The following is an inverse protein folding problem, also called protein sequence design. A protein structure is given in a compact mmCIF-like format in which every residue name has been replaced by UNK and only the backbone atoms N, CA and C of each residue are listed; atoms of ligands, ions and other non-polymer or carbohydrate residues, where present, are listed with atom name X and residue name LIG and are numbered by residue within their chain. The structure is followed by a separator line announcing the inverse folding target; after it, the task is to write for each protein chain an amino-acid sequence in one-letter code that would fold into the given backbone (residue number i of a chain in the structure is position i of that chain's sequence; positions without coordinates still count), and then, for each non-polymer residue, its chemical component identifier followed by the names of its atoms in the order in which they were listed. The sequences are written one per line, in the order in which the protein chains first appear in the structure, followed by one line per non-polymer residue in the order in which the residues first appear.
data_IF_881143536202
#
_entry.id   IF_881143536202
#
_cell.length_a   1.000
_cell.length_b   1.000
_cell.length_c   1.000
_cell.angle_alpha   90.00
_cell.angle_beta   90.00
_cell.angle_gamma   90.00
#
_symmetry.space_group_name_H-M   'P 1'
#
loop_
_entity.id
_entity.type
_entity.pdbx_description
1 polymer ?
#
# COMPACT_ATOMS: atom_id res chain seq x y z
N UNK A 1 3.70 41.40 -26.58
CA UNK A 1 3.16 40.34 -26.71
C UNK A 1 1.35 40.37 -26.34
N UNK A 2 0.83 40.89 -27.27
CA UNK A 2 -0.28 41.16 -27.16
C UNK A 2 -1.66 40.50 -26.41
N UNK A 3 -1.30 39.22 -26.55
CA UNK A 3 -2.60 38.15 -25.43
C UNK A 3 -1.68 38.40 -24.03
N UNK A 4 -0.38 38.02 -24.13
CA UNK A 4 0.13 38.38 -22.48
C UNK A 4 -0.52 39.88 -21.90
N UNK A 5 -0.42 40.75 -22.67
CA UNK A 5 -1.42 42.19 -22.17
C UNK A 5 -2.69 42.90 -21.46
N UNK A 6 -3.55 41.66 -22.83
CA UNK A 6 -5.04 41.23 -22.64
C UNK A 6 -5.04 40.60 -21.45
N UNK A 7 -4.16 39.19 -20.79
CA UNK A 7 -4.38 38.73 -19.99
C UNK A 7 -3.92 39.13 -18.33
N UNK A 8 -3.14 40.16 -18.64
CA UNK A 8 -2.29 40.75 -17.78
C UNK A 8 -3.16 42.10 -17.21
N UNK A 9 -3.33 42.75 -17.91
CA UNK A 9 -4.05 44.36 -18.05
C UNK A 9 -5.51 44.01 -18.52
N UNK A 10 -6.15 43.30 -18.22
CA UNK A 10 -8.11 43.05 -19.25
C UNK A 10 -8.08 44.91 -18.57
N UNK A 11 -8.41 45.59 -19.88
CA UNK A 11 -9.05 47.11 -19.71
C UNK A 11 -8.22 47.95 -19.33
N UNK A 12 -7.33 47.86 -19.13
CA UNK A 12 -6.40 48.46 -18.55
C UNK A 12 -5.90 48.98 -16.99
N UNK A 13 -6.65 47.94 -16.43
CA UNK A 13 -6.53 47.80 -14.84
C UNK A 13 -5.14 46.94 -14.76
N UNK A 14 -4.45 47.51 -14.42
CA UNK A 14 -2.76 46.55 -14.02
C UNK A 14 -2.37 46.80 -13.03
N UNK A 15 -2.28 45.81 -11.48
CA UNK A 15 -2.40 46.05 -10.15
C UNK A 15 -0.93 45.99 -10.04
N UNK A 16 -0.35 46.92 -9.19
CA UNK A 16 0.76 47.38 -8.94
C UNK A 16 1.62 46.53 -9.38
N UNK A 17 2.06 45.27 -8.82
CA UNK A 17 2.78 44.17 -9.02
C UNK A 17 2.78 43.94 -10.29
N UNK A 18 2.04 44.05 -11.35
CA UNK A 18 1.98 43.82 -12.36
C UNK A 18 2.89 45.17 -13.25
N UNK A 19 3.19 46.17 -12.78
CA UNK A 19 3.65 47.36 -13.36
C UNK A 19 5.12 47.15 -12.69
N UNK A 20 5.51 46.48 -11.78
CA UNK A 20 6.90 47.04 -10.93
C UNK A 20 7.58 45.34 -11.65
N UNK A 21 6.87 44.68 -12.59
CA UNK A 21 7.84 43.60 -13.09
C UNK A 21 8.83 43.43 -13.57
N UNK A 22 10.06 42.87 -13.54
CA UNK A 22 11.03 43.09 -14.87
C UNK A 22 10.60 42.17 -15.87
N UNK A 23 10.48 42.98 -17.23
CA UNK A 23 9.80 42.12 -18.53
C UNK A 23 9.81 41.08 -18.63
N UNK A 24 8.42 40.75 -19.33
CA UNK A 24 8.38 39.21 -19.60
C UNK A 24 9.04 38.92 -20.47
N UNK A 25 9.54 37.81 -19.82
CA UNK A 25 10.82 36.69 -20.69
C UNK A 25 9.86 35.33 -20.75
N UNK A 26 10.32 35.16 -22.00
CA UNK A 26 10.03 32.92 -22.38
C UNK A 26 11.06 32.77 -22.17
N UNK A 27 10.88 31.63 -20.79
CA UNK A 27 11.85 30.22 -20.33
C UNK A 27 11.72 29.16 -21.75
N UNK A 28 12.68 28.19 -21.89
CA UNK A 28 12.41 26.95 -22.70
C UNK A 28 12.03 26.13 -21.20
N UNK A 29 10.90 25.58 -21.21
CA UNK A 29 10.33 24.89 -20.31
C UNK A 29 11.43 22.97 -20.38
N UNK A 30 12.39 22.67 -21.81
CA UNK A 30 12.72 21.73 -21.79
C UNK A 30 14.24 22.10 -22.20
N UNK A 31 15.38 22.68 -20.99
CA UNK A 31 16.28 23.14 -21.98
C UNK A 31 17.28 21.84 -21.77
N UNK A 32 16.98 20.70 -21.57
CA UNK A 32 17.93 19.55 -21.93
C UNK A 32 19.52 19.39 -20.77
N UNK A 33 19.68 18.09 -20.75
CA UNK A 33 20.62 17.56 -19.83
C UNK A 33 22.21 18.38 -20.45
N UNK A 34 22.25 19.29 -21.20
CA UNK A 34 23.56 19.98 -21.17
C UNK A 34 23.31 21.48 -20.21
N UNK A 35 21.80 21.46 -20.00
CA UNK A 35 21.84 23.19 -18.52
C UNK A 35 21.69 22.59 -17.30
N UNK A 36 21.87 24.01 -16.73
CA UNK A 36 21.71 24.14 -14.91
C UNK A 36 20.60 23.04 -14.33
N UNK A 37 19.61 22.76 -15.22
CA UNK A 37 17.94 22.49 -14.47
C UNK A 37 18.68 21.28 -13.55
N UNK A 38 19.61 20.35 -13.46
CA UNK A 38 19.79 19.99 -12.32
C UNK A 38 20.07 20.12 -10.82
N UNK A 39 20.95 21.59 -11.11
CA UNK A 39 21.05 21.79 -9.52
C UNK A 39 19.94 23.21 -9.37
N UNK A 40 19.23 23.50 -10.08
CA UNK A 40 18.67 24.41 -10.03
C UNK A 40 17.39 23.65 -9.09
N UNK A 41 16.93 22.35 -9.47
CA UNK A 41 15.99 21.25 -9.05
C UNK A 41 16.16 20.77 -8.12
N UNK A 42 17.77 21.06 -7.47
CA UNK A 42 18.15 19.99 -6.50
C UNK A 42 17.92 19.99 -5.14
N UNK A 43 16.98 21.77 -5.06
CA UNK A 43 16.28 21.69 -3.51
C UNK A 43 15.11 21.38 -3.61
N UNK A 44 14.80 21.29 -2.36
CA UNK A 44 13.39 20.98 -1.84
C UNK A 44 12.53 22.43 -1.70
N UNK A 45 11.46 22.30 -2.67
CA UNK A 45 10.49 23.21 -2.67
C UNK A 45 9.08 23.14 -2.29
N UNK A 46 8.94 22.61 -1.00
CA UNK A 46 7.63 22.56 -0.61
C UNK A 46 6.80 24.36 -0.50
N UNK A 47 5.97 24.09 -1.22
CA UNK A 47 4.65 24.89 -0.89
C UNK A 47 3.50 25.21 -0.88
N UNK A 48 2.41 26.37 0.01
CA UNK A 48 1.11 26.12 0.62
C UNK A 48 -0.04 25.81 -0.72
N UNK A 49 -1.07 25.23 -0.15
CA UNK A 49 -2.26 25.66 -1.25
C UNK A 49 -2.51 26.68 -1.50
N UNK A 50 -2.36 27.03 -2.51
CA UNK A 50 -2.82 28.07 -3.75
C UNK A 50 -1.53 29.30 -3.34
N UNK A 51 -0.32 28.92 -3.88
CA UNK A 51 0.66 29.33 -3.62
C UNK A 51 1.25 29.05 -5.13
N UNK A 52 2.23 29.83 -5.71
CA UNK A 52 3.07 29.89 -6.83
C UNK A 52 4.56 29.32 -6.30
N UNK A 53 5.14 30.14 -5.43
CA UNK A 53 6.25 30.36 -4.95
C UNK A 53 6.12 29.87 -3.20
N UNK A 54 7.32 29.77 -2.89
CA UNK A 54 7.54 29.76 -1.14
C UNK A 54 6.79 30.94 -0.34
N UNK A 55 6.75 32.25 -1.39
CA UNK A 55 6.55 33.43 -0.83
C UNK A 55 5.14 34.21 -1.28
N UNK A 56 5.19 33.21 -2.49
CA UNK A 56 4.13 34.92 -3.22
C UNK A 56 2.78 33.73 -3.30
N UNK A 57 1.90 34.25 -2.95
CA UNK A 57 0.52 33.92 -2.84
C UNK A 57 -0.26 34.10 -4.16
N UNK A 58 -0.68 32.76 -4.65
CA UNK A 58 -1.10 32.77 -6.41
C UNK A 58 -2.43 34.16 -6.81
N UNK A 59 -3.04 34.46 -7.68
CA UNK A 59 -3.54 34.98 -8.59
C UNK A 59 -4.77 33.57 -9.16
N UNK A 60 -5.68 32.99 -8.74
CA UNK A 60 -6.27 31.82 -9.13
C UNK A 60 -6.66 32.13 -11.11
N UNK A 61 -6.55 33.33 -11.13
CA UNK A 61 -7.27 33.68 -12.19
C UNK A 61 -5.98 33.43 -13.21
N UNK A 62 -5.06 33.04 -13.23
CA UNK A 62 -3.55 34.14 -13.96
C UNK A 62 -2.62 33.08 -13.94
N UNK A 63 -2.18 32.69 -12.46
CA UNK A 63 -1.13 32.07 -12.08
C UNK A 63 -1.15 30.41 -11.89
N UNK A 64 -0.09 30.11 -12.42
CA UNK A 64 -0.45 28.46 -11.90
C UNK A 64 0.11 27.91 -10.82
N UNK A 65 -1.19 27.32 -9.96
CA UNK A 65 -0.52 27.61 -8.47
C UNK A 65 -0.71 25.72 -7.74
N UNK A 66 -0.55 25.36 -6.42
CA UNK A 66 -0.79 24.16 -6.08
C UNK A 66 -2.05 23.66 -5.23
N UNK A 67 -2.76 22.67 -5.87
CA UNK A 67 -4.21 22.41 -5.24
C UNK A 67 -3.69 22.09 -4.13
N UNK A 68 -3.00 21.72 -3.32
CA UNK A 68 -2.82 21.02 -2.20
C UNK A 68 -1.40 21.62 -0.77
N UNK A 69 -1.15 21.72 -0.18
CA UNK A 69 0.02 22.24 0.29
C UNK A 69 0.88 20.98 0.33
N UNK A 70 1.90 20.93 0.31
CA UNK A 70 2.86 20.01 -0.37
C UNK A 70 3.57 19.95 1.00
N UNK A 71 4.10 18.55 1.45
CA UNK A 71 5.41 18.28 2.47
C UNK A 71 6.00 16.93 2.13
N UNK A 72 7.12 16.82 2.69
CA UNK A 72 7.57 15.18 2.45
C UNK A 72 6.53 13.95 2.49
N UNK A 73 5.93 14.40 3.87
CA UNK A 73 4.90 13.16 3.86
C UNK A 73 3.76 12.78 3.09
N UNK A 74 3.10 13.69 2.65
CA UNK A 74 2.19 14.32 1.70
C UNK A 74 2.46 13.55 0.21
N UNK A 75 3.79 13.50 -0.35
CA UNK A 75 4.12 13.30 -1.25
C UNK A 75 4.85 12.16 -1.68
N UNK A 76 5.26 11.55 0.06
CA UNK A 76 5.74 10.08 0.12
C UNK A 76 4.45 9.21 0.33
N UNK A 77 3.37 9.56 0.68
CA UNK A 77 2.10 8.84 0.79
C UNK A 77 1.62 8.92 -0.97
N UNK A 78 1.92 9.69 -1.49
CA UNK A 78 0.96 10.42 -3.21
C UNK A 78 1.62 8.97 -4.30
N UNK A 79 2.75 9.00 -3.36
CA UNK A 79 4.12 8.31 -4.08
C UNK A 79 4.19 6.68 -3.48
N UNK A 80 3.66 6.37 -2.93
CA UNK A 80 3.25 5.15 -1.90
C UNK A 80 2.13 4.01 -3.10
N UNK A 81 1.68 4.68 -3.86
CA UNK A 81 0.74 3.19 -4.21
C UNK A 81 1.28 2.88 -5.90
N UNK A 82 2.39 3.73 -6.25
CA UNK A 82 3.35 3.55 -7.20
C UNK A 82 4.47 2.29 -6.83
N UNK A 83 5.00 1.42 -5.98
CA UNK A 83 5.48 0.68 -5.34
C UNK A 83 4.70 -0.18 -4.73
N UNK A 84 3.65 -0.09 -5.02
CA UNK A 84 2.07 -1.29 -3.88
C UNK A 84 2.20 -2.61 -5.38
N UNK A 85 1.81 -3.67 -5.25
CA UNK A 85 1.34 -4.65 -6.05
C UNK A 85 2.42 -5.81 -5.81
N UNK A 86 3.18 -5.83 -5.10
CA UNK A 86 4.29 -7.04 -5.11
C UNK A 86 3.42 -7.65 -4.58
N UNK A 87 2.38 -8.47 -4.40
CA UNK A 87 1.14 -9.66 -4.35
C UNK A 87 0.66 -10.19 -5.01
N UNK A 88 0.88 -8.86 -6.28
CA UNK A 88 0.28 -9.97 -7.33
C UNK A 88 0.71 -10.99 -8.04
N UNK A 89 2.28 -11.10 -7.80
CA UNK A 89 3.11 -12.44 -8.62
C UNK A 89 2.49 -13.93 -7.68
N UNK A 90 2.34 -13.68 -6.16
CA UNK A 90 1.21 -14.73 -5.44
C UNK A 90 0.02 -15.07 -5.41
N UNK A 91 -1.02 -14.01 -5.84
CA UNK A 91 -2.33 -13.82 -6.37
C UNK A 91 -2.05 -14.95 -7.42
N UNK A 92 -1.41 -15.59 -8.13
CA UNK A 92 -1.47 -16.68 -9.24
C UNK A 92 -0.44 -17.89 -9.49
N UNK A 93 -0.06 -17.85 -8.18
CA UNK A 93 0.59 -19.44 -6.92
C UNK A 93 0.32 -20.53 -7.45
N UNK A 94 -1.04 -20.97 -7.43
CA UNK A 94 -2.05 -22.31 -7.94
C UNK A 94 -1.40 -22.39 -9.68
N UNK A 95 -1.33 -21.43 -10.47
CA UNK A 95 -1.03 -22.08 -12.11
C UNK A 95 0.85 -21.81 -12.39
N UNK A 96 1.48 -21.57 -11.10
CA UNK A 96 3.20 -21.55 -11.48
C UNK A 96 3.94 -23.26 -11.21
N UNK A 97 4.00 -23.46 -12.52
CA UNK A 97 4.87 -24.81 -12.53
C UNK A 97 5.86 -25.26 -11.67
N UNK A 98 6.38 -24.28 -11.10
CA UNK A 98 7.62 -24.30 -9.52
C UNK A 98 7.42 -23.13 -8.61
N UNK A 99 6.10 -23.46 -7.83
CA UNK A 99 5.93 -21.48 -7.18
C UNK A 99 6.85 -21.18 -6.05
N UNK A 100 7.30 -21.96 -5.32
CA UNK A 100 8.68 -21.75 -4.30
C UNK A 100 9.86 -21.69 -4.86
N UNK A 101 10.06 -21.70 -6.16
CA UNK A 101 11.24 -20.88 -6.68
C UNK A 101 11.02 -19.75 -7.50
N UNK A 102 9.80 -19.87 -8.30
CA UNK A 102 9.92 -18.68 -9.63
C UNK A 102 8.91 -17.38 -8.31
N UNK A 103 8.06 -17.59 -6.89
CA UNK A 103 7.51 -16.20 -6.50
C UNK A 103 8.85 -15.12 -6.88
N UNK A 104 9.53 -15.94 -5.53
CA UNK A 104 11.08 -15.11 -4.72
C UNK A 104 11.66 -14.85 -6.09
N UNK A 105 12.16 -15.26 -6.91
CA UNK A 105 12.66 -14.60 -8.23
C UNK A 105 12.26 -13.88 -8.77
N UNK A 106 10.91 -13.60 -9.00
CA UNK A 106 9.86 -12.86 -9.47
C UNK A 106 9.83 -11.41 -9.38
N UNK A 107 9.39 -11.92 -7.93
CA UNK A 107 9.09 -10.28 -6.90
C UNK A 107 10.31 -9.83 -7.03
N UNK A 108 11.80 -10.28 -6.52
CA UNK A 108 12.14 -9.55 -6.36
C UNK A 108 12.95 -8.70 -7.18
N UNK A 109 13.04 -9.49 -8.75
CA UNK A 109 13.55 -9.04 -10.09
C UNK A 109 12.95 -7.77 -10.40
N UNK A 110 11.38 -7.92 -10.19
CA UNK A 110 10.29 -7.08 -10.77
C UNK A 110 10.90 -5.63 -9.63
N UNK A 111 10.98 -5.85 -8.40
CA UNK A 111 10.99 -5.18 -7.66
C UNK A 111 12.41 -3.87 -7.84
N UNK A 112 13.48 -4.93 -8.19
CA UNK A 112 14.46 -4.16 -8.52
C UNK A 112 14.79 -3.24 -10.03
N UNK A 113 13.90 -3.74 -10.77
CA UNK A 113 13.76 -3.42 -12.23
C UNK A 113 12.91 -2.00 -12.16
N UNK A 114 11.64 -2.03 -11.28
CA UNK A 114 10.69 -0.95 -11.60
C UNK A 114 11.18 -0.03 -10.22
N UNK A 115 12.02 -0.05 -9.39
CA UNK A 115 13.43 0.78 -8.27
C UNK A 115 14.02 1.56 -9.73
N UNK A 116 14.73 1.02 -10.15
CA UNK A 116 15.75 1.11 -11.21
C UNK A 116 15.16 2.11 -11.73
N UNK A 117 13.89 2.04 -12.46
CA UNK A 117 13.36 3.08 -13.60
C UNK A 117 12.74 3.87 -12.70
N UNK A 118 12.26 3.49 -11.59
CA UNK A 118 12.27 4.92 -10.99
C UNK A 118 13.10 5.64 -10.74
N UNK A 119 14.33 5.48 -10.12
CA UNK A 119 15.44 6.55 -9.57
C UNK A 119 15.72 6.87 -11.03
N UNK A 120 16.20 6.26 -12.16
CA UNK A 120 16.24 6.75 -13.24
C UNK A 120 15.57 8.14 -13.71
N UNK A 121 14.26 8.13 -13.58
CA UNK A 121 13.47 8.78 -13.93
C UNK A 121 13.53 9.94 -13.65
N UNK A 122 13.37 9.72 -12.21
CA UNK A 122 13.33 10.67 -11.06
C UNK A 122 14.85 12.09 -11.86
N UNK A 123 15.96 10.96 -11.69
CA UNK A 123 17.48 11.80 -11.80
C UNK A 123 17.27 12.32 -13.52
N UNK A 124 16.10 11.78 -14.35
CA UNK A 124 16.44 12.43 -16.03
C UNK A 124 15.24 13.41 -15.62
N UNK A 125 14.10 13.41 -15.14
CA UNK A 125 13.25 14.50 -15.03
C UNK A 125 13.67 15.42 -14.22
N UNK A 126 14.63 15.50 -12.82
CA UNK A 126 15.58 16.80 -12.90
C UNK A 126 16.25 17.62 -13.51
N UNK A 127 17.23 16.76 -14.21
CA UNK A 127 18.23 17.12 -15.36
C UNK A 127 17.55 17.37 -16.41
N UNK A 128 16.54 17.40 -17.03
CA UNK A 128 15.67 17.62 -18.40
C UNK A 128 14.89 18.72 -18.28
N UNK A 129 14.32 18.98 -17.50
CA UNK A 129 13.07 19.88 -16.92
C UNK A 129 13.19 20.80 -16.38
N UNK A 130 12.37 22.08 -16.71
CA UNK A 130 12.63 23.48 -15.92
C UNK A 130 11.76 23.16 -14.64
N UNK A 131 12.30 23.40 -12.90
CA UNK A 131 11.30 22.89 -12.16
C UNK A 131 10.08 23.54 -11.39
N UNK A 132 9.80 24.58 -12.79
CA UNK A 132 8.50 25.64 -12.79
C UNK A 132 7.64 25.00 -13.10
N UNK A 133 8.00 24.40 -14.64
CA UNK A 133 6.86 23.11 -15.08
C UNK A 133 6.94 21.76 -14.81
N UNK A 134 8.00 21.23 -13.73
CA UNK A 134 7.67 20.00 -12.96
C UNK A 134 6.96 20.26 -12.10
N UNK A 135 6.79 21.40 -11.26
CA UNK A 135 5.33 21.84 -10.34
C UNK A 135 4.29 21.58 -11.12
N UNK A 136 3.92 22.11 -12.59
CA UNK A 136 2.94 21.93 -12.96
C UNK A 136 2.29 20.49 -13.13
N UNK A 137 0.83 20.65 -11.90
CA UNK A 137 0.49 19.55 -12.19
C UNK A 137 0.06 18.87 -13.69
N UNK A 138 -1.13 19.87 -13.81
CA UNK A 138 -1.93 19.92 -15.22
C UNK A 138 -1.13 20.61 -16.20
N UNK A 139 -0.21 20.85 -16.49
CA UNK A 139 0.87 21.40 -17.68
C UNK A 139 0.14 22.82 -17.96
N UNK A 140 -0.66 23.30 -17.26
CA UNK A 140 -1.08 24.81 -17.96
C UNK A 140 -0.14 25.67 -18.53
N UNK A 141 1.13 25.91 -17.81
CA UNK A 141 2.32 26.82 -18.43
C UNK A 141 2.22 26.14 -19.93
N UNK A 142 1.94 24.61 -20.43
CA UNK A 142 2.51 24.35 -21.69
C UNK A 142 0.98 23.85 -22.59
N UNK A 143 0.01 24.68 -22.22
CA UNK A 143 -1.52 24.66 -23.20
C UNK A 143 -2.43 23.26 -22.61
N UNK A 144 -1.84 22.68 -21.46
CA UNK A 144 -2.62 21.44 -20.97
C UNK A 144 -2.07 20.24 -21.12
N UNK A 145 -1.04 20.33 -21.99
CA UNK A 145 -0.02 18.77 -22.29
C UNK A 145 0.37 18.30 -20.76
N UNK A 146 0.80 16.90 -20.87
CA UNK A 146 0.98 16.18 -19.82
C UNK A 146 2.88 16.67 -19.87
N UNK A 147 3.50 16.70 -18.51
CA UNK A 147 4.40 17.53 -18.40
C UNK A 147 5.45 16.28 -19.25
N UNK A 148 5.31 15.27 -18.55
CA UNK A 148 6.46 13.79 -19.08
C UNK A 148 5.62 13.50 -20.45
N UNK A 149 4.53 13.54 -20.75
CA UNK A 149 4.33 13.77 -22.59
C UNK A 149 5.29 14.01 -23.62
N UNK A 150 5.47 16.10 -23.24
CA UNK A 150 5.91 16.27 -23.80
C UNK A 150 7.58 15.59 -24.08
N UNK A 151 8.15 15.30 -23.34
CA UNK A 151 9.72 14.67 -23.06
C UNK A 151 9.56 13.52 -24.22
N UNK A 152 8.94 12.53 -24.65
CA UNK A 152 8.36 11.54 -25.19
C UNK A 152 8.98 11.98 -26.51
N UNK A 153 9.76 11.05 -26.93
CA UNK A 153 10.14 10.94 -28.58
C UNK A 153 9.51 9.16 -28.97
N UNK A 154 8.69 9.23 -30.22
CA UNK A 154 8.77 10.26 -31.32
C UNK A 154 7.62 11.31 -31.74
N UNK A 155 6.71 10.45 -30.52
CA UNK A 155 5.56 11.94 -30.50
C UNK A 155 5.09 11.53 -28.73
N UNK A 156 4.50 13.14 -28.24
CA UNK A 156 3.72 12.84 -26.86
C UNK A 156 2.89 11.71 -27.42
N UNK A 157 1.55 11.22 -28.31
CA UNK A 157 1.10 10.85 -28.27
C UNK A 157 1.20 9.15 -27.94
N UNK A 158 2.49 8.49 -28.13
CA UNK A 158 2.58 7.10 -27.84
C UNK A 158 2.59 7.36 -25.70
N UNK A 159 3.23 8.19 -25.02
CA UNK A 159 2.74 8.14 -23.88
C UNK A 159 1.04 7.98 -23.55
N UNK A 160 0.80 9.56 -23.80
CA UNK A 160 -0.85 9.15 -23.63
C UNK A 160 -1.46 8.19 -24.29
N UNK A 161 -1.43 7.51 -25.02
CA UNK A 161 -2.57 6.30 -25.35
C UNK A 161 -1.42 5.29 -24.84
N UNK A 162 -0.37 5.08 -24.43
CA UNK A 162 0.26 4.24 -23.64
C UNK A 162 -0.35 3.99 -22.41
N UNK A 163 0.20 5.32 -21.55
CA UNK A 163 -0.49 5.25 -20.56
C UNK A 163 -1.76 5.04 -20.31
N UNK A 164 -2.70 5.37 -21.43
CA UNK A 164 -4.19 5.09 -20.97
C UNK A 164 -4.59 3.86 -21.07
N UNK A 165 -3.44 2.78 -22.37
CA UNK A 165 -4.01 1.05 -22.01
C UNK A 165 -3.57 0.78 -20.98
N UNK A 166 -2.51 1.13 -20.32
CA UNK A 166 -1.88 0.49 -19.13
C UNK A 166 -2.65 1.17 -17.98
N UNK A 167 -3.12 1.91 -17.82
CA UNK A 167 -3.78 2.28 -16.72
C UNK A 167 -5.55 1.07 -16.64
N UNK A 168 -5.79 1.22 -18.10
CA UNK A 168 -6.83 0.63 -18.21
C UNK A 168 -6.77 -1.26 -17.86
N UNK A 169 -5.60 -1.41 -18.39
CA UNK A 169 -5.40 -3.13 -17.90
C UNK A 169 -4.98 -2.83 -16.21
N UNK A 170 -4.67 -2.36 -15.99
CA UNK A 170 -4.26 -2.30 -14.44
C UNK A 170 -5.55 -2.34 -13.63
N UNK A 171 -6.78 -0.98 -13.63
CA UNK A 171 -8.30 -1.19 -13.73
C UNK A 171 -8.89 -2.50 -13.63
N UNK A 172 -8.98 -3.23 -14.69
CA UNK A 172 -9.08 -4.52 -15.26
C UNK A 172 -8.58 -5.77 -14.39
N UNK A 173 -7.56 -5.28 -14.30
CA UNK A 173 -6.86 -6.76 -13.42
C UNK A 173 -7.40 -6.76 -11.79
N UNK A 174 -7.18 -5.31 -11.24
CA UNK A 174 -7.95 -5.38 -9.87
C UNK A 174 -9.59 -5.23 -9.73
N UNK A 175 -10.60 -5.16 -10.83
CA UNK A 175 -11.55 -5.55 -10.89
C UNK A 175 -11.79 -7.08 -11.14
N UNK A 176 -10.71 -8.04 -11.78
CA UNK A 176 -10.97 -8.91 -11.88
C UNK A 176 -10.24 -10.15 -10.41
N UNK A 177 -9.29 -9.53 -10.02
CA UNK A 177 -8.79 -10.07 -9.11
C UNK A 177 -9.20 -9.60 -7.42
N UNK A 178 -9.77 -8.73 -7.11
CA UNK A 178 -10.15 -8.47 -6.26
C UNK A 178 -11.75 -9.59 -5.97
N UNK A 179 -12.78 -9.44 -6.51
CA UNK A 179 -13.72 -11.17 -6.27
C UNK A 179 -12.91 -12.07 -6.29
N UNK A 180 -12.50 -12.41 -6.43
CA UNK A 180 -11.45 -13.78 -6.65
C UNK A 180 -11.04 -14.33 -5.18
N UNK A 181 -9.93 -12.71 -4.46
CA UNK A 181 -9.80 -12.48 -3.08
C UNK A 181 -10.63 -12.87 -2.10
N UNK A 182 -11.90 -12.50 -2.49
CA UNK A 182 -13.38 -12.22 -1.52
C UNK A 182 -13.86 -13.60 -1.11
N UNK A 183 -14.02 -13.92 -2.96
CA UNK A 183 -14.43 -15.77 -2.63
C UNK A 183 -13.71 -16.66 -2.06
N UNK A 184 -11.88 -16.58 -1.93
CA UNK A 184 -11.25 -17.48 -1.29
C UNK A 184 -11.34 -17.74 -0.24
N UNK A 185 -11.62 -16.11 0.52
CA UNK A 185 -11.91 -16.25 2.26
C UNK A 185 -13.24 -16.41 2.12
N UNK A 186 -14.28 -16.37 1.37
CA UNK A 186 -15.80 -17.10 1.46
C UNK A 186 -15.64 -18.41 1.74
N UNK A 187 -14.63 -18.88 1.07
CA UNK A 187 -14.48 -20.37 0.76
C UNK A 187 -13.59 -20.98 2.14
N UNK A 188 -13.57 -20.75 2.65
CA UNK A 188 -12.42 -20.97 3.97
C UNK A 188 -13.55 -21.00 5.38
N UNK A 189 -14.54 -20.15 5.26
CA UNK A 189 -16.07 -19.89 6.10
C UNK A 189 -15.27 -19.56 7.76
N UNK A 190 -13.86 -18.59 7.48
CA UNK A 190 -13.67 -18.12 8.52
C UNK A 190 -14.41 -16.69 9.06
N UNK A 191 -15.43 -16.28 8.02
CA UNK A 191 -16.50 -15.75 8.57
C UNK A 191 -17.57 -15.88 8.15
N UNK A 192 -18.46 -15.95 8.57
CA UNK A 192 -19.84 -16.59 8.18
C UNK A 192 -20.52 -15.33 7.70
N UNK A 193 -20.54 -14.70 7.71
CA UNK A 193 -21.29 -13.22 6.84
C UNK A 193 -20.72 -12.96 5.32
N UNK A 194 -19.27 -13.44 4.91
CA UNK A 194 -18.78 -13.53 3.46
C UNK A 194 -19.49 -14.80 3.14
N UNK A 195 -20.41 -16.01 3.28
CA UNK A 195 -20.86 -16.87 3.14
C UNK A 195 -21.52 -16.80 1.86
N UNK A 196 -22.41 -15.78 1.33
CA UNK A 196 -22.55 -15.26 0.15
C UNK A 196 -22.04 -15.59 -1.20
N UNK A 197 -20.28 -15.04 -0.81
CA UNK A 197 -19.51 -14.34 -1.87
C UNK A 197 -18.82 -15.95 -2.36
N UNK A 198 -19.40 -17.53 -2.04
CA UNK A 198 -18.93 -18.47 -1.72
C UNK A 198 -19.30 -18.97 -3.45
N UNK A 199 -20.45 -18.51 -3.58
CA UNK A 199 -20.82 -18.61 -4.95
C UNK A 199 -20.79 -18.59 -5.99
N UNK A 200 -20.05 -19.10 -7.14
CA UNK A 200 -19.75 -18.89 -8.50
C UNK A 200 -21.34 -19.36 -8.99
N UNK A 201 -20.90 -18.49 -10.28
CA UNK A 201 -21.73 -18.70 -11.35
C UNK A 201 -21.55 -19.80 -12.32
N UNK A 202 -21.89 -20.75 -13.32
CA UNK A 202 -21.57 -21.75 -14.23
C UNK A 202 -20.21 -21.35 -14.63
N UNK A 203 -19.51 -20.43 -15.55
CA UNK A 203 -18.29 -20.03 -15.82
C UNK A 203 -16.97 -20.05 -14.73
N UNK A 204 -17.41 -20.37 -13.82
CA UNK A 204 -16.78 -20.20 -12.26
C UNK A 204 -16.47 -18.73 -11.83
N UNK A 205 -16.92 -17.66 -12.44
CA UNK A 205 -17.13 -16.40 -11.85
C UNK A 205 -18.03 -15.62 -10.89
N UNK A 206 -16.82 -15.33 -9.45
CA UNK A 206 -17.76 -14.40 -8.31
C UNK A 206 -18.30 -13.36 -8.69
N UNK A 207 -19.80 -13.62 -9.44
CA UNK A 207 -20.76 -12.63 -9.24
C UNK A 207 -21.34 -11.57 -8.81
N UNK A 208 -21.04 -12.07 -7.15
CA UNK A 208 -21.54 -11.25 -6.00
C UNK A 208 -20.24 -10.39 -5.76
N UNK A 209 -19.28 -11.15 -5.63
CA UNK A 209 -18.00 -10.27 -5.16
C UNK A 209 -17.73 -9.09 -6.50
N UNK A 210 -17.82 -9.40 -7.81
CA UNK A 210 -17.44 -8.41 -8.46
C UNK A 210 -19.07 -7.85 -8.60
N UNK A 211 -20.01 -7.43 -8.24
CA UNK A 211 -21.24 -6.53 -8.15
C UNK A 211 -20.30 -5.68 -6.60
N UNK A 212 -20.44 -6.18 -5.49
CA UNK A 212 -19.30 -5.38 -4.77
C UNK A 212 -18.53 -4.24 -4.62
N UNK A 213 -17.42 -5.20 -4.97
CA UNK A 213 -16.42 -4.53 -6.08
C UNK A 213 -16.32 -3.27 -6.86
N UNK A 214 -17.82 -3.35 -7.66
CA UNK A 214 -17.91 -2.22 -8.75
C UNK A 214 -18.62 -1.15 -7.67
N UNK A 215 -19.52 -1.71 -6.66
CA UNK A 215 -20.24 -0.61 -5.88
C UNK A 215 -18.98 0.15 -5.22
N UNK A 216 -18.07 -0.41 -4.46
CA UNK A 216 -17.07 0.13 -3.88
C UNK A 216 -16.48 1.72 -4.67
N UNK A 217 -16.10 0.36 -6.05
CA UNK A 217 -15.28 1.30 -6.67
C UNK A 217 -15.83 2.93 -7.01
N UNK A 218 -17.07 2.69 -7.81
CA UNK A 218 -18.25 3.52 -8.06
C UNK A 218 -18.40 4.55 -6.94
N UNK A 219 -18.48 4.16 -5.51
CA UNK A 219 -18.15 5.02 -4.03
C UNK A 219 -17.02 6.09 -4.09
N UNK A 220 -16.07 5.57 -4.54
CA UNK A 220 -15.12 6.08 -4.52
C UNK A 220 -14.67 7.00 -5.65
N UNK A 221 -15.16 6.32 -7.01
CA UNK A 221 -15.00 7.54 -8.17
C UNK A 221 -16.36 8.77 -8.21
N UNK A 222 -17.33 8.97 -7.28
CA UNK A 222 -18.42 9.84 -7.10
C UNK A 222 -17.27 10.59 -5.79
N UNK A 223 -16.51 10.11 -5.11
CA UNK A 223 -15.84 11.14 -4.32
C UNK A 223 -14.66 12.08 -4.75
N UNK A 224 -14.34 12.16 -6.21
CA UNK A 224 -13.82 13.18 -7.11
C UNK A 224 -12.32 13.58 -6.82
N UNK A 225 -11.98 13.03 -5.36
CA UNK A 225 -9.97 13.33 -5.48
C UNK A 225 -9.03 12.39 -5.08
N UNK A 226 -8.84 12.47 -6.52
CA UNK A 226 -7.61 11.08 -6.91
C UNK A 226 -6.71 11.13 -5.58
N UNK A 227 -6.20 12.35 -5.27
CA UNK A 227 -4.93 12.54 -4.14
C UNK A 227 -5.19 12.11 -2.61
N UNK A 228 -6.66 12.46 -2.21
CA UNK A 228 -6.74 11.77 -1.13
C UNK A 228 -7.49 10.38 -1.26
N UNK A 229 -7.77 9.73 -2.41
CA UNK A 229 -8.06 8.14 -2.19
C UNK A 229 -6.96 7.73 -2.03
N UNK A 230 -5.68 8.06 -2.81
CA UNK A 230 -4.11 7.19 -3.14
C UNK A 230 -4.26 7.39 -1.75
N UNK A 231 -4.00 8.26 -0.76
CA UNK A 231 -3.50 8.16 0.67
C UNK A 231 -4.61 7.01 1.48
N UNK A 232 -5.82 7.18 1.31
CA UNK A 232 -6.58 5.78 1.81
C UNK A 232 -6.20 4.70 1.54
N UNK A 233 -6.02 4.34 0.66
CA UNK A 233 -5.96 3.61 -0.33
C UNK A 233 -4.78 2.44 0.99
N UNK A 234 -3.36 4.07 0.86
CA UNK A 234 -1.93 3.37 1.18
C UNK A 234 -2.08 2.99 3.03
N UNK A 235 -2.78 3.03 3.57
CA UNK A 235 -3.38 2.47 5.05
C UNK A 235 -3.84 1.04 4.80
N UNK A 236 -4.53 0.76 4.11
CA UNK A 236 -4.48 -0.45 3.71
C UNK A 236 -3.86 -1.12 3.62
N UNK A 237 -2.88 -1.09 2.26
CA UNK A 237 -1.45 -1.86 1.79
C UNK A 237 -0.58 -2.09 2.37
N UNK A 238 0.05 -0.76 3.62
CA UNK A 238 0.85 -0.56 4.38
C UNK A 238 0.77 -1.93 6.06
N UNK A 239 -1.00 -1.48 6.28
CA UNK A 239 -1.36 -2.63 7.11
C UNK A 239 -1.68 -3.90 6.72
N UNK A 240 -1.21 -4.52 5.53
CA UNK A 240 -1.09 -5.70 5.02
C UNK A 240 0.71 -6.51 5.02
N UNK A 241 1.21 -5.17 4.37
CA UNK A 241 2.55 -5.54 4.41
C UNK A 241 3.00 -5.62 6.12
N UNK A 242 2.90 -4.78 6.74
CA UNK A 242 3.42 -4.96 8.12
C UNK A 242 2.77 -5.89 8.87
N UNK A 243 1.46 -6.54 8.70
CA UNK A 243 1.19 -7.76 9.39
C UNK A 243 1.51 -9.03 8.67
N UNK A 244 1.95 -9.09 7.07
CA UNK A 244 2.85 -10.14 6.67
C UNK A 244 4.15 -10.58 7.70
N UNK A 245 4.97 -9.52 7.73
CA UNK A 245 5.98 -9.02 8.46
C UNK A 245 6.29 -8.87 10.22
N UNK A 246 5.53 -8.65 10.42
CA UNK A 246 5.04 -9.24 12.07
C UNK A 246 4.66 -10.53 12.08
N UNK A 247 3.86 -11.29 11.29
CA UNK A 247 3.55 -12.74 11.57
C UNK A 247 4.88 -13.52 10.87
N UNK A 248 5.86 -13.03 9.93
CA UNK A 248 6.54 -13.82 9.76
C UNK A 248 8.27 -13.60 10.62
N UNK A 249 7.79 -12.35 11.41
CA UNK A 249 8.56 -12.59 12.96
C UNK A 249 8.52 -13.15 13.74
N UNK A 250 6.98 -13.19 14.32
CA UNK A 250 6.35 -13.78 15.73
C UNK A 250 6.59 -15.46 15.55
N UNK A 251 6.88 -15.91 14.43
CA UNK A 251 6.49 -17.50 13.65
C UNK A 251 7.61 -17.63 13.90
N UNK A 252 9.36 -17.18 13.57
CA UNK A 252 10.30 -17.40 13.98
C UNK A 252 11.08 -17.15 15.23
N UNK A 253 9.98 -16.32 15.81
CA UNK A 253 11.12 -15.90 17.24
C UNK A 253 10.32 -17.13 18.17
N UNK A 254 8.76 -17.47 17.77
CA UNK A 254 7.70 -17.78 18.67
C UNK A 254 8.04 -19.54 18.36
N UNK A 255 9.28 -19.61 17.42
CA UNK A 255 9.61 -21.39 17.04
C UNK A 255 7.98 -21.70 16.38
N UNK A 256 7.01 -20.97 15.78
CA UNK A 256 5.86 -21.88 15.84
C UNK A 256 6.19 -23.26 15.00
N UNK A 257 5.58 -24.69 15.16
CA UNK A 257 5.67 -26.02 14.93
C UNK A 257 6.30 -26.09 13.20
N UNK A 258 5.11 -25.59 12.84
CA UNK A 258 4.98 -25.75 11.24
C UNK A 258 6.14 -24.85 10.21
N UNK A 259 6.37 -23.80 11.15
CA UNK A 259 7.48 -22.54 10.41
C UNK A 259 8.59 -23.08 10.03
N UNK A 260 9.17 -23.38 9.25
CA UNK A 260 10.37 -23.67 8.86
C UNK A 260 10.83 -22.83 7.21
N UNK A 261 11.39 -21.42 7.14
CA UNK A 261 11.58 -20.84 5.96
C UNK A 261 12.55 -21.35 5.13
N UNK A 262 12.31 -21.89 4.18
CA UNK A 262 13.87 -22.68 3.02
C UNK A 262 14.68 -21.70 2.31
N UNK A 263 13.65 -20.01 2.34
CA UNK A 263 14.53 -19.17 1.55
C UNK A 263 15.94 -18.82 2.47
N UNK A 264 17.16 -18.89 1.04
CA UNK A 264 18.35 -18.18 2.11
C UNK A 264 18.60 -17.13 2.79
N UNK A 265 18.26 -15.66 2.19
CA UNK A 265 18.45 -14.31 2.45
C UNK A 265 17.13 -14.35 3.65
N UNK A 266 16.89 -15.22 4.07
CA UNK A 266 15.14 -14.93 5.19
C UNK A 266 15.77 -14.53 6.58
N UNK A 267 16.20 -13.51 7.25
CA UNK A 267 15.98 -13.52 8.55
C UNK A 267 15.25 -12.37 9.19
N UNK A 268 14.69 -13.15 10.53
CA UNK A 268 13.20 -12.64 11.17
C UNK A 268 13.79 -10.48 11.42
N UNK A 269 14.98 -10.57 11.25
CA UNK A 269 15.47 -9.09 11.49
C UNK A 269 14.59 -8.45 10.39
N UNK A 270 14.57 -8.86 9.11
CA UNK A 270 14.75 -7.86 8.27
C UNK A 270 13.19 -7.64 8.17
N UNK A 271 12.09 -9.17 8.49
CA UNK A 271 10.93 -8.39 8.15
C UNK A 271 10.51 -7.60 10.03
N UNK A 272 10.96 -7.88 10.94
CA UNK A 272 10.65 -6.66 12.05
C UNK A 272 11.09 -5.58 11.51
N UNK A 273 12.19 -5.37 11.11
CA UNK A 273 12.86 -3.69 10.43
C UNK A 273 11.84 -3.43 9.31
N UNK A 274 10.93 -4.31 8.16
CA UNK A 274 10.19 -4.36 7.20
C UNK A 274 8.80 -3.86 8.24
N UNK A 275 8.18 -4.60 9.28
CA UNK A 275 6.75 -4.29 10.17
C UNK A 275 7.17 -2.56 10.54
N UNK A 276 8.46 -2.09 11.49
CA UNK A 276 8.91 -1.03 11.83
C UNK A 276 8.70 0.31 10.81
N UNK A 277 9.17 -0.07 9.47
CA UNK A 277 9.29 1.07 8.82
C UNK A 277 7.54 1.51 7.75
N UNK A 278 6.84 -0.08 7.95
CA UNK A 278 5.37 0.27 8.03
C UNK A 278 4.44 0.74 8.31
N UNK A 279 5.02 0.84 9.77
CA UNK A 279 4.49 1.77 11.09
C UNK A 279 4.73 2.99 10.80
N UNK A 280 6.16 2.91 10.73
CA UNK A 280 6.47 4.65 10.49
C UNK A 280 5.67 5.37 9.31
N UNK A 281 5.82 5.05 8.32
CA UNK A 281 5.60 5.69 7.12
C UNK A 281 3.96 5.62 7.90
N UNK A 282 3.34 4.99 8.04
CA UNK A 282 1.72 4.89 8.15
C UNK A 282 1.41 6.05 9.63
N UNK A 283 2.21 6.33 10.30
CA UNK A 283 1.88 7.18 11.54
C UNK A 283 2.57 8.54 11.15
N UNK A 284 3.31 8.43 10.01
CA UNK A 284 4.05 10.29 9.83
C UNK A 284 3.52 10.80 8.74
N UNK A 285 2.33 9.80 7.53
CA UNK A 285 1.58 10.54 7.17
C UNK A 285 0.08 11.08 7.82
N UNK A 286 -0.47 10.29 8.15
CA UNK A 286 -1.71 10.40 8.72
C UNK A 286 -2.32 9.39 10.17
N UNK A 287 -1.65 10.18 11.45
CA UNK A 287 -1.49 9.21 12.69
C UNK A 287 -3.15 8.72 13.12
N UNK A 288 -4.46 9.88 12.57
CA UNK A 288 -5.56 9.25 12.61
C UNK A 288 -6.20 8.61 12.24
N UNK A 289 -5.55 8.26 11.01
CA UNK A 289 -6.27 7.23 10.08
C UNK A 289 -5.64 6.11 10.52
N UNK A 290 -4.80 6.26 10.95
CA UNK A 290 -3.27 5.03 11.57
C UNK A 290 -4.27 4.06 12.74
N UNK A 291 -4.58 4.70 13.38
CA UNK A 291 -5.38 4.81 14.74
C UNK A 291 -6.36 3.70 14.65
N UNK A 292 -7.23 4.27 13.38
CA UNK A 292 -8.49 3.82 13.10
C UNK A 292 -8.58 2.67 12.26
N UNK A 293 -7.14 2.91 11.51
CA UNK A 293 -7.16 1.20 11.12
C UNK A 293 -6.75 0.32 11.51
N UNK A 294 -5.59 0.24 12.66
CA UNK A 294 -5.25 -0.47 13.20
C UNK A 294 -6.67 -1.04 14.40
N UNK A 295 -7.18 -0.32 14.82
CA UNK A 295 -8.06 -0.69 15.83
C UNK A 295 -9.45 -1.38 14.83
N UNK A 296 -9.66 -1.17 13.75
CA UNK A 296 -10.90 -1.93 13.01
C UNK A 296 -9.97 -3.49 12.70
N UNK A 297 -8.54 -3.00 12.50
CA UNK A 297 -8.20 -4.56 12.76
C UNK A 297 -7.65 -5.52 13.12
N UNK A 298 -7.78 -4.63 14.72
CA UNK A 298 -7.70 -5.80 15.70
C UNK A 298 -9.11 -6.27 16.00
N UNK A 299 -9.98 -5.32 15.96
CA UNK A 299 -11.31 -5.78 15.63
C UNK A 299 -11.49 -7.16 15.08
N UNK A 300 -11.31 -7.07 14.05
CA UNK A 300 -11.55 -8.19 12.58
C UNK A 300 -10.71 -9.67 13.01
N UNK A 301 -9.60 -9.20 13.90
CA UNK A 301 -8.46 -10.38 14.18
C UNK A 301 -9.28 -10.96 15.14
N UNK A 302 -9.72 -10.30 16.37
CA UNK A 302 -10.24 -10.90 17.28
C UNK A 302 -11.68 -11.46 17.01
N UNK A 303 -12.56 -10.59 16.16
CA UNK A 303 -13.74 -11.79 15.83
C UNK A 303 -13.46 -12.88 15.08
N UNK A 304 -12.25 -12.98 14.09
CA UNK A 304 -11.86 -14.08 13.31
C UNK A 304 -11.23 -15.22 14.53
N UNK A 305 -10.29 -15.05 15.17
CA UNK A 305 -9.93 -15.55 16.42
C UNK A 305 -11.43 -16.52 17.07
N UNK A 306 -12.15 -15.25 17.91
CA UNK A 306 -13.19 -16.24 18.51
C UNK A 306 -14.07 -16.71 17.50
N UNK A 307 -14.28 -16.73 16.94
CA UNK A 307 -15.01 -17.80 15.45
C UNK A 307 -14.29 -18.97 15.06
N UNK A 308 -13.28 -18.87 15.21
CA UNK A 308 -12.33 -19.77 14.67
C UNK A 308 -12.36 -20.99 15.98
N UNK A 309 -11.96 -20.81 16.94
CA UNK A 309 -12.26 -21.26 18.68
C UNK A 309 -13.56 -21.76 18.48
N UNK A 310 -14.57 -21.09 18.37
CA UNK A 310 -16.06 -21.91 18.47
C UNK A 310 -16.01 -22.87 17.60
N UNK A 311 -15.85 -22.82 15.89
CA UNK A 311 -16.11 -23.77 14.78
C UNK A 311 -15.22 -25.12 15.78
N UNK A 312 -13.92 -24.97 16.36
CA UNK A 312 -12.93 -26.06 16.32
C UNK A 312 -13.61 -26.71 17.52
N UNK A 313 -14.07 -26.08 19.04
CA UNK A 313 -13.95 -26.49 20.27
C UNK A 313 -15.66 -26.62 20.45
N UNK A 314 -16.48 -25.75 19.69
CA UNK A 314 -17.53 -25.96 20.15
C UNK A 314 -18.57 -24.60 20.75
N UNK A 315 -17.40 -24.50 21.66
CA UNK A 315 -17.61 -23.05 22.89
C UNK A 315 -16.18 -21.88 22.55
N UNK A 316 -16.55 -20.82 22.51
CA UNK A 316 -16.01 -19.83 21.65
C UNK A 316 -14.61 -19.67 22.89
N UNK A 317 -14.78 -19.38 24.66
CA UNK A 317 -13.93 -18.56 25.29
C UNK A 317 -13.29 -20.12 25.67
N UNK A 318 -14.45 -20.92 25.75
CA UNK A 318 -13.34 -22.22 26.22
C UNK A 318 -12.35 -22.97 25.35
N UNK A 319 -12.86 -22.87 23.95
CA UNK A 319 -12.12 -23.19 22.81
C UNK A 319 -10.22 -22.11 22.63
N UNK A 320 -10.71 -20.72 23.06
CA UNK A 320 -9.33 -20.13 22.82
C UNK A 320 -8.28 -20.39 24.14
N UNK A 321 -9.17 -21.11 25.00
CA UNK A 321 -8.02 -21.32 26.55
C UNK A 321 -7.52 -22.98 25.93
N UNK A 322 -7.87 -23.79 24.96
CA UNK A 322 -7.36 -25.05 24.79
C UNK A 322 -6.91 -24.76 23.41
N UNK A 323 -6.88 -24.34 22.61
CA UNK A 323 -6.04 -23.49 21.55
C UNK A 323 -4.42 -23.14 21.82
N UNK A 324 -5.07 -22.26 23.12
CA UNK A 324 -3.73 -21.94 23.56
C UNK A 324 -3.02 -22.76 24.57
N UNK A 325 -3.55 -24.07 25.07
CA UNK A 325 -2.97 -24.74 25.77
C UNK A 325 -2.25 -25.55 24.79
N UNK A 326 -3.11 -26.04 23.89
CA UNK A 326 -2.45 -27.27 22.59
C UNK A 326 -1.51 -26.40 22.00
N UNK A 327 -1.41 -25.07 21.42
CA UNK A 327 0.00 -24.57 21.02
C UNK A 327 1.38 -24.67 22.33
N UNK A 328 0.93 -24.69 23.06
CA UNK A 328 2.10 -24.14 24.10
C UNK A 328 2.59 -25.71 24.03
N UNK A 329 1.73 -26.84 24.27
CA UNK A 329 2.08 -28.16 24.56
C UNK A 329 3.32 -28.88 23.52
N UNK A 330 2.73 -28.16 22.24
CA UNK A 330 3.19 -28.72 20.81
C UNK A 330 4.50 -27.88 20.81
N UNK A 331 4.66 -26.98 21.50
CA UNK A 331 6.07 -25.96 21.42
C UNK A 331 6.84 -26.67 22.58
N UNK A 332 6.30 -27.53 23.81
CA UNK A 332 7.33 -28.15 24.55
C UNK A 332 8.40 -28.88 23.53
N UNK A 333 9.19 -28.73 23.25
CA UNK A 333 10.51 -29.89 22.70
C UNK A 333 10.85 -30.86 23.73
N UNK A 334 10.63 -32.28 23.59
CA UNK A 334 11.46 -33.45 24.32
C UNK A 334 12.70 -33.28 24.28
N UNK A 335 13.66 -31.93 24.80
CA UNK A 335 14.19 -31.39 25.00
C UNK A 335 15.15 -32.37 26.28
N UNK A 336 16.19 -33.42 26.43
CA UNK A 336 16.85 -33.74 27.85
C UNK A 336 16.42 -32.84 28.79
N UNK A 337 15.82 -32.79 29.76
CA UNK A 337 15.86 -32.10 30.84
C UNK A 337 17.25 -31.95 31.69
N UNK A 338 18.07 -30.83 31.29
CA UNK A 338 19.04 -30.48 31.68
C UNK A 338 19.11 -30.89 33.62
N UNK A 339 20.15 -32.39 33.76
CA UNK A 339 20.42 -32.58 35.14
C UNK A 339 20.37 -31.47 36.51
N UNK A 340 20.69 -29.55 35.89
CA UNK A 340 20.76 -28.77 36.58
C UNK A 340 19.20 -27.74 36.58
N UNK A 341 18.38 -27.78 35.71
CA UNK A 341 16.95 -27.53 35.84
C UNK A 341 15.82 -28.83 36.46
N UNK A 342 16.38 -29.11 37.25
CA UNK A 342 15.23 -30.29 37.90
C UNK A 342 13.95 -29.19 38.25
N UNK A 343 12.81 -30.03 38.24
CA UNK A 343 11.67 -29.35 38.25
C UNK A 343 10.65 -30.60 39.29
N UNK A 344 10.27 -30.61 40.30
CA UNK A 344 9.25 -31.46 40.78
C UNK A 344 8.26 -31.79 40.02
N UNK A 345 7.82 -32.70 39.31
CA UNK A 345 6.74 -33.06 39.16
C UNK A 345 6.12 -34.28 39.59
N UNK A 346 5.21 -34.01 40.65
CA UNK A 346 5.17 -35.01 41.52
C UNK A 346 3.35 -35.41 41.16
N UNK A 347 3.88 -37.30 40.71
CA UNK A 347 2.80 -37.56 40.73
C UNK A 347 1.67 -38.59 42.13
N UNK A 348 1.10 -37.99 42.54
CA UNK A 348 0.12 -38.70 43.38
C UNK A 348 -0.30 -39.33 43.09
N UNK A 349 0.14 -40.94 43.61
CA UNK A 349 -0.53 -42.23 43.83
C UNK A 349 -1.45 -42.55 45.11
N UNK A 350 -2.65 -41.77 45.02
CA UNK A 350 -3.81 -42.42 46.26
C UNK A 350 -4.06 -43.62 46.01
N UNK A 351 -3.91 -44.74 47.11
CA UNK A 351 -5.09 -45.87 46.79
C UNK A 351 -5.87 -45.64 47.34
N UNK A 352 -7.25 -45.53 46.59
CA UNK A 352 -8.50 -45.64 47.21
C UNK A 352 -8.93 -47.32 47.60
N UNK A 353 -10.07 -47.78 49.05
CA UNK A 353 -10.05 -48.99 49.56
C UNK A 353 -11.44 -48.91 48.42
N UNK A 354 -11.35 -49.97 47.25
CA UNK A 354 -12.85 -49.99 46.13
C UNK A 354 -14.07 -50.10 47.08
N UNK A 355 -14.75 -49.15 46.53
CA UNK A 355 -15.97 -48.80 46.56
C UNK A 355 -17.43 -49.02 45.18
N UNK A 356 -18.08 -50.06 45.14
CA UNK A 356 -19.40 -50.20 44.53
C UNK A 356 -19.73 -49.09 43.97
N UNK A 357 -20.19 -47.98 44.58
CA UNK A 357 -20.77 -47.39 44.12
C UNK A 357 -20.18 -45.97 43.45
N UNK A 358 -18.94 -46.06 42.66
CA UNK A 358 -18.31 -45.40 41.55
C UNK A 358 -18.50 -45.39 40.31
N UNK A 359 -18.78 -47.04 39.78
CA UNK A 359 -19.23 -46.91 39.01
C UNK A 359 -20.20 -46.64 38.16
N UNK A 360 -21.17 -46.09 38.50
CA UNK A 360 -22.23 -44.87 37.92
C UNK A 360 -21.81 -43.49 37.34
N UNK A 361 -21.42 -42.99 36.63
CA UNK A 361 -20.91 -41.63 36.02
C UNK A 361 -20.99 -41.58 34.80
#
# INVERSE_FOLDING_TARGET
NPYLWNNLCPGNNCSETDVRSPGLSCINGFPGFNSNAFVDNFGSQYVGQFYTTVDDKANLKRDVFQDVKTSFWVLLAIYFPAVTGIFTGANMSGDLKNPQSSIPKGTIAATLTTSFIYFSLALVFGAAIDGNVLRDKNGQSMGGSMVVAALSWPSSWVLLVGSFLSTFGAALQCLCSAPRLLQSIAKDDVIPILSPFKKVTKNNEPFLGLIITTVIAELAILMGAMDSIAAVVDFFFLMCYAFVNIICTLHSLLGAPNWRPRFKYYHWALSLLGAVLCFFIMFSTHWDYALVSIFLCLLIYKYVEWKGAKKEWGDGIRGLALTTAQYSLMKIEDKDPHPKNWRPQLLLILSMPWTKELVDV
#
